data_IF_608822298927
#
_entry.id   IF_608822298927
#
_cell.length_a   1.000
_cell.length_b   1.000
_cell.length_c   1.000
_cell.angle_alpha   90.00
_cell.angle_beta   90.00
_cell.angle_gamma   90.00
#
_symmetry.space_group_name_H-M   'P 1'
#
loop_
_entity.id
_entity.type
_entity.pdbx_description
1 polymer ?
#
# COMPACT_ATOMS: atom_id res chain seq x y z
N UNK A 1 26.18 -50.89 19.92
CA UNK A 1 26.27 -49.78 20.31
C UNK A 1 26.51 -49.19 18.94
N UNK A 2 27.25 -49.15 18.17
CA UNK A 2 28.16 -48.30 17.04
C UNK A 2 26.87 -48.40 16.03
N UNK A 3 26.46 -49.37 15.90
CA UNK A 3 25.31 -49.64 15.01
C UNK A 3 23.90 -48.88 15.39
N UNK A 4 23.54 -48.24 16.62
CA UNK A 4 21.58 -47.92 16.61
C UNK A 4 22.68 -46.48 16.39
N UNK A 5 23.84 -45.70 16.57
CA UNK A 5 23.96 -44.02 16.88
C UNK A 5 23.70 -43.71 15.21
N UNK A 6 24.47 -44.95 14.05
CA UNK A 6 24.46 -44.80 12.76
C UNK A 6 22.87 -44.57 12.04
N UNK A 7 21.88 -44.98 12.57
CA UNK A 7 20.57 -45.23 12.32
C UNK A 7 19.81 -44.02 12.34
N UNK A 8 19.93 -43.57 14.17
CA UNK A 8 19.65 -42.03 14.22
C UNK A 8 20.09 -40.88 13.51
N UNK A 9 21.31 -41.07 13.17
CA UNK A 9 21.90 -39.68 12.35
C UNK A 9 20.83 -39.74 11.14
N UNK A 10 20.59 -40.33 10.12
CA UNK A 10 20.30 -40.72 8.93
C UNK A 10 18.63 -39.96 9.19
N UNK A 11 18.30 -40.10 10.00
CA UNK A 11 16.65 -39.32 10.73
C UNK A 11 16.84 -38.25 10.50
N UNK A 12 17.47 -37.70 11.29
CA UNK A 12 17.63 -36.50 11.24
C UNK A 12 18.03 -35.33 9.97
N UNK A 13 18.37 -36.17 8.97
CA UNK A 13 18.42 -35.20 8.11
C UNK A 13 17.03 -35.27 7.04
N UNK A 14 15.77 -35.86 7.23
CA UNK A 14 14.97 -35.98 6.73
C UNK A 14 14.56 -34.77 6.62
N UNK A 15 14.11 -33.77 7.81
CA UNK A 15 13.95 -32.49 7.56
C UNK A 15 13.86 -31.46 6.70
N UNK A 16 14.82 -31.74 6.00
CA UNK A 16 15.31 -31.00 4.63
C UNK A 16 13.47 -30.73 3.59
N UNK A 17 13.16 -29.51 4.51
CA UNK A 17 12.66 -28.33 3.26
C UNK A 17 11.60 -28.81 2.37
N UNK A 18 10.66 -27.78 3.09
CA UNK A 18 9.06 -27.29 2.52
C UNK A 18 9.27 -26.35 2.22
N UNK A 19 10.35 -26.00 0.98
CA UNK A 19 10.37 -25.06 0.41
C UNK A 19 9.24 -25.33 -0.94
N UNK A 20 8.28 -25.20 -0.87
CA UNK A 20 7.36 -25.64 -1.89
C UNK A 20 7.38 -24.25 -3.12
N UNK A 21 8.23 -24.48 -4.13
CA UNK A 21 8.19 -23.03 -5.40
C UNK A 21 6.60 -23.23 -5.72
N UNK A 22 6.41 -22.02 -5.02
CA UNK A 22 4.96 -21.78 -4.98
C UNK A 22 5.13 -20.80 -6.67
N UNK A 23 4.61 -21.28 -7.77
CA UNK A 23 4.13 -20.01 -8.92
C UNK A 23 4.22 -19.01 -8.24
N UNK A 24 4.93 -18.11 -8.08
CA UNK A 24 4.91 -16.43 -8.01
C UNK A 24 4.20 -15.92 -9.35
N UNK A 25 3.07 -15.62 -8.61
CA UNK A 25 1.84 -14.76 -9.45
C UNK A 25 2.60 -13.62 -10.04
N UNK A 26 2.60 -13.49 -10.97
CA UNK A 26 3.90 -12.05 -12.06
C UNK A 26 2.39 -11.14 -12.00
N UNK A 27 2.63 -10.10 -10.95
CA UNK A 27 1.93 -8.84 -10.94
C UNK A 27 2.41 -7.97 -11.83
N UNK A 28 1.60 -6.88 -12.63
CA UNK A 28 2.02 -5.62 -13.47
C UNK A 28 2.96 -4.78 -12.49
N UNK A 29 3.58 -3.79 -12.46
CA UNK A 29 4.22 -3.14 -11.60
C UNK A 29 2.81 -1.91 -11.78
N UNK A 30 3.11 -1.56 -10.39
CA UNK A 30 2.08 -0.24 -9.96
C UNK A 30 3.06 1.00 -10.85
N UNK A 31 1.96 1.60 -11.13
CA UNK A 31 2.33 3.32 -11.82
C UNK A 31 1.33 4.19 -11.29
N UNK A 32 1.97 5.03 -10.21
CA UNK A 32 0.92 5.87 -9.38
C UNK A 32 0.85 7.42 -10.14
N UNK A 33 -0.29 7.28 -10.31
CA UNK A 33 -0.47 9.16 -10.92
C UNK A 33 -1.40 9.98 -9.74
N UNK A 34 -0.07 10.94 -9.51
CA UNK A 34 -0.42 11.56 -8.33
C UNK A 34 -1.83 12.50 -8.48
N UNK A 35 -1.15 13.53 -9.70
CA UNK A 35 -1.93 14.65 -10.30
C UNK A 35 -3.75 14.21 -10.44
N UNK A 36 -3.62 13.14 -11.05
CA UNK A 36 -4.67 11.94 -11.26
C UNK A 36 -5.48 11.12 -10.62
N UNK A 37 -4.66 10.84 -9.26
CA UNK A 37 -4.80 10.25 -8.10
C UNK A 37 -5.46 8.44 -8.52
N UNK A 38 -4.47 8.34 -9.59
CA UNK A 38 -4.79 6.68 -10.46
C UNK A 38 -3.71 5.69 -10.12
N UNK A 39 -3.79 4.56 -10.22
CA UNK A 39 -2.90 3.48 -10.06
C UNK A 39 -3.40 2.64 -11.16
N UNK A 40 -1.99 2.82 -11.81
CA UNK A 40 -2.42 2.03 -13.21
C UNK A 40 -3.60 2.71 -14.07
N UNK A 41 -4.31 3.58 -14.22
CA UNK A 41 -5.58 4.14 -14.28
C UNK A 41 -6.42 3.88 -13.87
N UNK A 42 -6.68 3.44 -12.70
CA UNK A 42 -7.92 2.92 -11.86
C UNK A 42 -8.00 4.26 -10.95
N UNK A 43 -9.01 4.46 -10.78
CA UNK A 43 -9.43 5.67 -9.39
C UNK A 43 -9.35 4.42 -8.09
N UNK A 44 -9.22 5.23 -6.69
CA UNK A 44 -10.23 4.52 -5.44
C UNK A 44 -11.19 3.97 -5.43
N UNK A 45 -12.30 4.17 -6.35
CA UNK A 45 -13.54 3.49 -6.52
C UNK A 45 -13.24 2.12 -7.08
N UNK A 46 -12.52 1.72 -7.43
CA UNK A 46 -12.32 0.53 -8.07
C UNK A 46 -12.86 -0.66 -7.35
N UNK A 47 -13.40 -1.86 -8.09
CA UNK A 47 -14.02 -2.78 -7.07
C UNK A 47 -13.01 -4.25 -6.79
N UNK A 48 -12.99 -4.73 -5.74
CA UNK A 48 -12.68 -5.67 -5.44
C UNK A 48 -11.87 -6.81 -6.53
N UNK A 49 -12.54 -7.20 -7.27
CA UNK A 49 -12.75 -8.13 -7.89
C UNK A 49 -11.66 -8.10 -9.54
N UNK A 50 -12.03 -6.84 -9.39
CA UNK A 50 -11.24 -5.20 -10.91
C UNK A 50 -9.77 -5.73 -10.63
N UNK A 51 -9.28 -5.45 -9.37
CA UNK A 51 -8.42 -5.07 -8.95
C UNK A 51 -7.44 -6.62 -8.71
N UNK A 52 -8.36 -7.96 -8.39
CA UNK A 52 -7.65 -8.92 -8.07
C UNK A 52 -7.87 -9.62 -9.56
N UNK A 53 -8.62 -9.34 -10.09
CA UNK A 53 -8.03 -9.62 -11.69
C UNK A 53 -6.46 -8.81 -12.28
N UNK A 54 -6.82 -7.44 -12.38
CA UNK A 54 -5.48 -7.41 -12.45
C UNK A 54 -4.01 -7.32 -12.07
N UNK A 55 -4.65 -7.25 -10.71
CA UNK A 55 -3.07 -7.71 -9.99
C UNK A 55 -3.30 -8.72 -8.51
N UNK A 56 -2.88 -9.81 -9.44
CA UNK A 56 -3.59 -11.20 -8.82
C UNK A 56 -2.26 -11.12 -7.50
N UNK A 57 -1.27 -10.88 -7.26
CA UNK A 57 -0.11 -11.33 -6.83
C UNK A 57 -0.59 -10.47 -4.90
N UNK A 58 -1.72 -9.74 -4.83
CA UNK A 58 -2.25 -9.63 -3.21
C UNK A 58 -1.83 -10.36 -2.06
N UNK A 59 -1.38 -9.70 -1.42
CA UNK A 59 -0.65 -10.50 0.06
C UNK A 59 -1.88 -11.09 1.18
N UNK A 60 -3.16 -10.09 0.75
CA UNK A 60 -4.04 -10.43 1.85
C UNK A 60 -5.42 -9.13 1.65
N UNK A 61 -6.59 -9.88 1.85
CA UNK A 61 -7.91 -9.11 1.92
C UNK A 61 -8.44 -8.73 3.21
N UNK A 62 -9.50 -7.56 3.29
CA UNK A 62 -10.36 -8.20 4.21
C UNK A 62 -11.82 -7.89 3.64
N UNK A 63 -12.96 -8.45 4.28
CA UNK A 63 -14.01 -7.59 4.22
C UNK A 63 -14.96 -6.24 4.48
N UNK A 64 -16.42 -6.33 4.25
CA UNK A 64 -16.53 -5.04 4.68
C UNK A 64 -17.08 -5.39 6.26
N UNK A 65 -16.69 -5.95 7.08
CA UNK A 65 -17.08 -6.14 8.26
C UNK A 65 -15.62 -5.82 9.57
N UNK A 66 -14.63 -5.50 8.53
CA UNK A 66 -13.26 -4.81 9.29
C UNK A 66 -13.79 -3.02 9.23
N UNK A 67 -12.80 -3.35 10.22
CA UNK A 67 -12.74 -1.76 11.14
C UNK A 67 -12.67 -0.48 10.04
N UNK A 68 -11.69 -0.58 8.98
CA UNK A 68 -12.04 0.43 7.70
C UNK A 68 -12.40 -0.47 6.57
N UNK A 69 -13.36 -1.09 6.91
CA UNK A 69 -14.21 -1.97 4.95
C UNK A 69 -13.00 -2.96 4.87
N UNK A 70 -14.06 -3.06 3.50
CA UNK A 70 -12.90 -4.20 2.22
C UNK A 70 -11.72 -3.43 1.76
N UNK A 71 -10.86 -4.43 2.27
CA UNK A 71 -9.79 -4.06 1.51
C UNK A 71 -8.82 -5.31 0.90
N UNK A 72 -7.68 -4.68 -0.43
CA UNK A 72 -6.54 -5.58 -0.34
C UNK A 72 -5.36 -4.92 -0.60
N UNK A 73 -4.34 -5.90 0.12
CA UNK A 73 -3.00 -5.72 0.21
C UNK A 73 -2.16 -5.97 -0.46
N UNK A 74 -0.97 -5.08 -1.10
CA UNK A 74 0.29 -5.91 -1.31
C UNK A 74 1.62 -5.43 -0.76
N UNK A 75 1.32 -5.85 0.38
CA UNK A 75 2.66 -6.18 1.24
C UNK A 75 4.18 -6.02 0.76
N UNK A 76 4.54 -6.61 -0.40
CA UNK A 76 5.80 -6.54 -0.96
C UNK A 76 5.85 -5.48 -1.82
N UNK A 77 4.62 -4.80 -1.92
CA UNK A 77 4.66 -3.59 -3.05
C UNK A 77 4.46 -2.38 -2.18
N UNK A 78 4.19 -2.59 -0.96
CA UNK A 78 3.96 -1.48 0.20
C UNK A 78 2.28 -0.29 -0.51
N UNK A 79 1.32 -0.90 -1.11
CA UNK A 79 0.55 -0.30 -1.71
C UNK A 79 -1.08 -0.95 -0.95
N UNK A 80 -1.98 -0.54 -0.91
CA UNK A 80 -3.48 -0.94 -0.52
C UNK A 80 -4.25 -0.20 -1.02
N UNK A 81 -5.31 -0.88 -1.26
CA UNK A 81 -7.02 -0.29 -1.92
C UNK A 81 -7.78 -0.64 -0.89
N UNK A 82 -8.69 0.55 -0.48
CA UNK A 82 -9.53 0.35 0.19
C UNK A 82 -10.74 0.47 -0.03
N UNK A 83 -11.50 -0.42 -0.69
CA UNK A 83 -13.00 -0.40 -1.75
C UNK A 83 -13.83 -0.21 -0.89
N UNK A 84 -13.75 -0.31 0.21
CA UNK A 84 -14.91 -0.05 1.44
C UNK A 84 -15.01 1.67 1.79
N UNK A 85 -14.30 2.22 1.36
CA UNK A 85 -13.39 3.31 1.89
C UNK A 85 -13.30 4.39 0.31
N UNK A 86 -13.29 4.31 -0.37
CA UNK A 86 -12.56 4.98 -1.99
C UNK A 86 -11.40 5.10 -1.77
N UNK A 87 -10.34 4.63 -1.13
CA UNK A 87 -9.35 4.82 -0.38
C UNK A 87 -7.87 3.64 -1.37
N UNK A 88 -6.86 4.82 -1.46
CA UNK A 88 -5.47 3.71 -2.08
C UNK A 88 -4.50 4.50 -1.20
N UNK A 89 -3.36 3.71 -0.19
CA UNK A 89 -2.46 3.76 0.26
C UNK A 89 -0.97 3.75 -0.17
N UNK A 90 0.03 4.38 -0.39
CA UNK A 90 1.20 3.94 -1.15
C UNK A 90 2.18 4.43 0.05
N UNK A 91 2.77 3.51 0.75
CA UNK A 91 4.03 3.79 1.78
C UNK A 91 5.17 3.72 1.25
N UNK A 92 5.87 3.98 2.26
CA UNK A 92 7.33 4.49 2.39
C UNK A 92 8.07 4.08 1.20
N UNK A 93 7.90 2.16 1.37
CA UNK A 93 8.96 1.27 0.81
C UNK A 93 7.67 0.99 -0.80
N UNK A 94 7.41 1.59 -1.02
CA UNK A 94 6.29 1.25 -2.51
C UNK A 94 7.38 1.14 -3.38
N UNK A 95 7.16 -0.16 -4.34
CA UNK A 95 8.14 -0.30 -4.95
C UNK A 95 7.27 -0.30 -6.27
N UNK A 96 7.49 0.43 -7.42
CA UNK A 96 6.73 0.95 -8.21
C UNK A 96 7.36 2.79 -8.85
N UNK A 97 6.75 3.03 -9.87
CA UNK A 97 6.89 4.15 -10.32
C UNK A 97 5.57 5.02 -9.80
N UNK A 98 6.25 6.41 -9.56
CA UNK A 98 5.54 7.55 -8.68
C UNK A 98 5.40 8.47 -9.96
N UNK A 99 4.44 9.36 -10.13
CA UNK A 99 4.43 10.61 -11.68
C UNK A 99 5.66 11.83 -10.93
N UNK A 100 5.07 11.79 -9.19
CA UNK A 100 5.81 13.15 -8.65
C UNK A 100 6.41 12.34 -7.49
N UNK A 101 8.21 12.47 -7.33
CA UNK A 101 8.38 11.87 -5.72
C UNK A 101 8.49 12.02 -4.91
N UNK A 102 6.90 12.34 -4.27
CA UNK A 102 5.95 12.86 -2.66
C UNK A 102 6.85 11.73 -1.97
N UNK A 103 7.35 10.56 -1.78
CA UNK A 103 7.80 9.94 -0.61
C UNK A 103 9.35 10.30 -0.56
N UNK A 104 9.51 10.51 0.94
CA UNK A 104 10.89 10.84 1.72
C UNK A 104 11.01 11.96 1.52
N UNK A 105 10.12 13.47 0.69
CA UNK A 105 9.64 14.54 0.57
C UNK A 105 9.80 15.34 2.07
N UNK A 106 10.26 16.85 2.15
CA UNK A 106 10.87 17.81 3.65
C UNK A 106 9.12 18.04 3.19
N UNK A 107 8.14 18.01 4.34
CA UNK A 107 7.00 18.82 4.78
C UNK A 107 6.85 20.23 4.33
N UNK A 108 7.52 20.57 4.22
CA UNK A 108 8.22 22.09 4.06
C UNK A 108 8.37 22.74 2.57
N UNK A 109 8.94 21.54 1.56
CA UNK A 109 9.69 21.70 0.27
C UNK A 109 8.21 21.65 -0.61
N UNK A 110 6.98 21.24 0.10
CA UNK A 110 5.89 20.49 -0.72
C UNK A 110 4.75 21.76 -0.92
N UNK A 111 5.08 22.77 -0.33
CA UNK A 111 4.47 24.06 -0.93
C UNK A 111 4.59 24.52 -2.45
N UNK A 112 5.52 24.00 -2.72
CA UNK A 112 6.49 24.37 -4.05
C UNK A 112 5.32 23.49 -5.09
N UNK A 113 4.92 22.47 -4.72
CA UNK A 113 4.63 21.84 -5.97
C UNK A 113 2.58 21.66 -5.60
N UNK A 114 2.51 21.63 -4.36
CA UNK A 114 1.10 21.53 -3.61
C UNK A 114 0.22 22.48 -3.40
N UNK A 115 0.63 23.81 -3.36
CA UNK A 115 0.21 24.53 -2.77
C UNK A 115 0.12 24.57 -0.81
N UNK A 116 -1.06 25.29 0.07
CA UNK A 116 -0.98 25.59 0.81
C UNK A 116 -2.49 24.34 1.26
N UNK A 117 -2.02 23.13 2.39
CA UNK A 117 -2.75 22.08 2.71
C UNK A 117 -3.76 22.75 2.70
N UNK A 118 -5.46 22.18 2.53
CA UNK A 118 -6.44 22.98 3.51
C UNK A 118 -6.68 22.93 4.40
N UNK A 119 -5.94 21.31 5.16
CA UNK A 119 -5.94 20.91 6.19
C UNK A 119 -4.96 20.14 7.27
N UNK A 120 -4.73 20.49 7.81
CA UNK A 120 -3.63 19.82 8.68
C UNK A 120 -3.86 19.58 10.01
N UNK A 121 -2.61 18.79 10.13
CA UNK A 121 -2.42 18.16 11.80
C UNK A 121 -0.86 17.92 12.05
N UNK A 122 -0.31 17.82 13.42
CA UNK A 122 1.12 17.64 13.14
C UNK A 122 1.55 16.40 12.73
N UNK A 123 0.49 15.32 12.19
CA UNK A 123 1.47 14.12 11.44
C UNK A 123 0.76 13.90 10.17
N UNK A 124 0.23 14.57 9.73
CA UNK A 124 -0.41 14.52 8.32
C UNK A 124 -1.01 16.10 7.28
N UNK A 125 -0.76 16.08 6.56
CA UNK A 125 -1.29 17.40 5.62
C UNK A 125 -2.80 16.81 4.70
N UNK A 126 -3.51 17.33 4.39
CA UNK A 126 -4.62 17.20 2.74
C UNK A 126 -4.78 18.60 2.00
N UNK A 127 -4.68 18.10 1.18
CA UNK A 127 -4.43 18.85 0.07
C UNK A 127 -6.03 18.49 -0.98
N UNK A 128 -6.38 19.55 -1.15
CA UNK A 128 -7.36 19.26 -2.32
C UNK A 128 -7.08 19.17 -3.93
N UNK A 129 -8.01 18.30 -3.81
CA UNK A 129 -7.39 18.02 -5.92
C UNK A 129 -8.70 17.64 -6.49
N UNK A 130 -7.98 17.49 -8.16
CA UNK A 130 -9.48 17.36 -8.53
C UNK A 130 -10.51 16.01 -8.49
N UNK A 131 -9.94 15.49 -7.99
CA UNK A 131 -10.12 13.55 -7.85
C UNK A 131 -10.61 13.39 -6.25
N UNK A 132 -10.53 14.46 -5.19
CA UNK A 132 -10.99 14.20 -4.15
C UNK A 132 -9.79 15.36 -3.14
N UNK A 133 -8.81 14.04 -2.20
CA UNK A 133 -7.98 14.41 -1.39
C UNK A 133 -6.93 14.38 -1.42
N UNK A 134 -5.85 14.26 -1.63
CA UNK A 134 -4.67 14.17 -1.31
C UNK A 134 -4.00 14.14 0.13
N UNK A 135 -3.65 12.84 0.77
CA UNK A 135 -3.44 13.16 2.03
C UNK A 135 -2.13 12.54 2.39
N UNK A 136 -1.00 13.45 2.93
CA UNK A 136 -0.04 13.32 2.97
C UNK A 136 0.96 13.15 4.54
N UNK A 137 0.77 11.86 4.64
CA UNK A 137 1.23 11.44 6.10
C UNK A 137 3.01 11.32 6.76
N UNK A 138 3.48 12.16 7.75
CA UNK A 138 5.28 12.35 8.06
C UNK A 138 5.38 11.52 9.36
N UNK A 139 6.52 11.01 8.97
CA UNK A 139 7.28 10.66 10.04
C UNK A 139 8.15 11.56 11.06
N UNK A 140 8.80 10.99 11.87
CA UNK A 140 8.69 12.09 13.10
C UNK A 140 10.01 12.97 13.07
N UNK A 141 10.88 12.80 11.86
CA UNK A 141 11.83 13.45 10.63
C UNK A 141 10.70 14.58 9.94
N UNK A 142 9.16 14.92 9.79
CA UNK A 142 8.47 15.39 8.50
C UNK A 142 9.11 15.25 7.49
N UNK A 143 9.12 13.76 7.02
CA UNK A 143 9.28 13.57 5.72
C UNK A 143 7.79 12.78 5.68
N UNK A 144 7.52 12.50 4.26
CA UNK A 144 6.02 11.96 4.07
C UNK A 144 6.86 10.59 3.66
N UNK A 145 5.84 9.28 4.69
CA UNK A 145 5.67 7.91 4.82
C UNK A 145 4.59 7.52 3.99
N UNK A 146 3.48 7.72 3.80
CA UNK A 146 2.22 7.70 3.28
C UNK A 146 1.53 8.82 2.60
N UNK A 147 1.27 8.31 0.85
CA UNK A 147 0.79 9.00 0.15
C UNK A 147 -0.75 8.13 0.25
N UNK A 148 -2.16 8.38 0.65
CA UNK A 148 -3.13 8.29 0.39
C UNK A 148 -4.13 9.67 -0.44
N UNK A 149 -4.72 8.94 -1.52
CA UNK A 149 -5.56 9.12 -1.96
C UNK A 149 -7.02 8.46 -1.48
N UNK A 150 -8.07 9.96 -1.36
CA UNK A 150 -9.45 9.95 -1.39
C UNK A 150 -10.33 10.41 -2.48
N UNK A 151 -11.32 9.64 -3.26
CA UNK A 151 -12.50 10.55 -3.73
C UNK A 151 -12.98 11.38 -3.24
N UNK A 152 -13.43 11.50 -1.68
CA UNK A 152 -13.68 12.47 -0.84
C UNK A 152 -12.89 13.63 -1.04
N UNK A 153 -13.91 14.61 -0.84
CA UNK A 153 -13.57 16.23 -0.19
C UNK A 153 -12.89 15.71 0.89
N UNK A 154 -11.96 17.22 1.17
CA UNK A 154 -11.70 17.33 2.84
C UNK A 154 -12.60 17.42 4.12
N UNK A 155 -13.43 17.88 3.43
CA UNK A 155 -15.01 18.17 4.40
C UNK A 155 -15.49 16.74 4.94
N UNK A 156 -15.70 15.59 4.30
CA UNK A 156 -16.21 14.68 4.36
C UNK A 156 -15.00 13.51 4.43
N UNK A 157 -13.77 13.67 4.42
CA UNK A 157 -12.72 12.97 4.86
C UNK A 157 -12.59 12.03 6.21
N UNK A 158 -12.66 11.08 6.05
CA UNK A 158 -12.83 9.78 7.15
C UNK A 158 -11.28 8.73 7.50
N UNK A 159 -10.27 9.44 8.00
CA UNK A 159 -9.29 8.52 8.07
C UNK A 159 -9.39 6.94 8.58
N UNK A 160 -8.94 6.16 8.49
CA UNK A 160 -8.73 5.26 9.20
C UNK A 160 -7.74 4.75 10.08
N UNK A 161 -8.17 5.18 11.12
CA UNK A 161 -7.69 5.44 12.62
C UNK A 161 -7.56 4.11 13.65
#
# INVERSE_FOLDING_TARGET
>A
MKTICLALACLAFSTMSMAQLKAKVLCPAFDVDILEGKVNGYKATVGIGELKNKFPCFTSATNDSAKCGEAIYYKDKDISFYTGRDYIEIGEKFKGKISMPLIGASRGSLFKYLGNPLMKDDTWDAFQTSYGTLVLHYNKAKKVRLIQFSTKGTSTLSLCE
#
